data_IF_960209703735
#
_entry.id   IF_960209703735
#
_cell.length_a   1.000
_cell.length_b   1.000
_cell.length_c   1.000
_cell.angle_alpha   90.00
_cell.angle_beta   90.00
_cell.angle_gamma   90.00
#
_symmetry.space_group_name_H-M   'P 1'
#
loop_
_entity.id
_entity.type
_entity.pdbx_description
1 polymer ?
#
# COMPACT_ATOMS: atom_id res chain seq x y z
N UNK A 1 1.27 -0.57 10.63
CA UNK A 1 0.45 0.14 9.63
C UNK A 1 1.70 1.14 9.18
N UNK A 2 1.60 1.56 7.80
CA UNK A 2 2.85 2.43 7.78
C UNK A 2 3.65 3.74 8.32
N UNK A 3 2.24 4.49 9.22
CA UNK A 3 3.22 5.64 9.85
C UNK A 3 3.03 6.76 8.90
N UNK A 4 2.78 6.43 7.85
CA UNK A 4 2.65 7.75 6.55
C UNK A 4 1.65 8.19 6.22
N UNK A 5 1.48 9.40 5.21
CA UNK A 5 0.01 10.23 4.99
C UNK A 5 -0.22 9.13 3.67
N UNK A 6 -1.88 9.00 3.92
CA UNK A 6 -2.10 8.24 2.60
C UNK A 6 -1.98 8.32 1.24
N UNK A 7 -1.58 10.12 1.03
CA UNK A 7 -1.36 10.04 -0.59
C UNK A 7 0.52 9.62 -0.77
N UNK A 8 1.19 8.97 0.26
CA UNK A 8 1.82 8.48 -0.09
C UNK A 8 1.80 6.99 -0.49
N UNK A 9 1.05 6.16 -0.02
CA UNK A 9 0.72 5.08 -0.16
C UNK A 9 -0.16 5.19 -1.42
N UNK A 10 -1.00 6.21 -2.01
CA UNK A 10 -1.42 6.16 -2.96
C UNK A 10 -0.28 6.32 -4.31
N UNK A 11 0.88 7.18 -4.15
CA UNK A 11 2.06 7.07 -4.88
C UNK A 11 2.66 6.15 -5.16
N UNK A 12 2.55 5.16 -3.88
CA UNK A 12 3.38 3.82 -4.41
C UNK A 12 2.69 3.08 -4.77
N UNK A 13 1.15 3.25 -5.37
CA UNK A 13 0.48 2.38 -6.27
C UNK A 13 0.53 2.89 -7.53
N UNK A 14 1.12 4.34 -7.62
CA UNK A 14 1.09 5.11 -8.98
C UNK A 14 2.18 4.24 -9.69
N UNK A 15 3.49 4.56 -8.80
CA UNK A 15 4.69 3.44 -8.95
C UNK A 15 4.56 2.28 -9.56
N UNK A 16 3.81 1.60 -8.88
CA UNK A 16 3.61 0.23 -9.24
C UNK A 16 4.78 -0.95 -8.26
N UNK A 17 4.79 0.14 -7.13
CA UNK A 17 5.19 -0.45 -5.92
C UNK A 17 4.30 -1.53 -4.86
N UNK A 18 3.39 -1.00 -5.04
CA UNK A 18 2.22 -1.22 -4.22
C UNK A 18 1.26 -1.96 -5.01
N UNK A 19 0.38 -3.09 -4.79
CA UNK A 19 -0.69 -3.41 -5.66
C UNK A 19 -1.80 -3.24 -5.46
N UNK A 20 -2.92 -2.33 -6.31
CA UNK A 20 -4.16 -2.08 -5.29
C UNK A 20 -5.36 -2.14 -6.80
N UNK A 21 -6.47 -2.55 -6.13
CA UNK A 21 -7.76 -2.88 -6.98
C UNK A 21 -8.37 -1.16 -6.57
N UNK A 22 -9.21 -1.01 -7.62
CA UNK A 22 -10.37 0.47 -7.40
C UNK A 22 -11.89 -0.22 -6.98
N UNK A 23 -12.44 0.34 -6.15
CA UNK A 23 -13.69 0.21 -5.97
C UNK A 23 -14.62 1.00 -6.77
N UNK A 24 -15.85 0.60 -7.23
CA UNK A 24 -17.27 1.32 -8.08
C UNK A 24 -17.48 2.88 -8.03
N UNK A 25 -16.97 3.32 -6.65
CA UNK A 25 -16.57 4.57 -6.15
C UNK A 25 -15.30 5.50 -6.53
N UNK A 26 -13.94 4.63 -7.23
CA UNK A 26 -12.93 5.05 -7.19
C UNK A 26 -11.66 5.32 -6.14
N UNK A 27 -12.22 4.71 -5.00
CA UNK A 27 -11.34 4.73 -3.96
C UNK A 27 -10.48 3.64 -3.76
N UNK A 28 -9.20 3.35 -3.67
CA UNK A 28 -8.21 2.64 -3.76
C UNK A 28 -8.23 1.34 -2.67
N UNK A 29 -8.12 -0.11 -2.66
CA UNK A 29 -8.09 -0.86 -1.27
C UNK A 29 -6.41 -1.36 -2.05
N UNK A 30 -5.89 -1.89 -0.51
CA UNK A 30 -4.78 -3.03 -0.78
C UNK A 30 -4.93 -4.04 -0.12
N UNK A 31 -4.62 -4.87 -0.94
CA UNK A 31 -4.01 -6.56 0.08
C UNK A 31 -3.36 -6.54 0.99
N UNK A 32 -4.04 -6.76 2.54
CA UNK A 32 -4.08 -7.32 4.21
C UNK A 32 -2.36 -7.68 3.55
N UNK A 33 -2.00 -8.94 2.94
CA UNK A 33 -1.10 -9.93 3.01
C UNK A 33 -0.03 -9.12 2.18
N UNK A 34 -0.08 -8.04 1.21
CA UNK A 34 1.33 -7.32 0.81
C UNK A 34 1.56 -6.05 2.10
N UNK A 35 0.21 -5.78 2.19
CA UNK A 35 1.04 -4.65 3.36
C UNK A 35 1.71 -4.85 4.45
N UNK A 36 1.33 -6.30 5.05
CA UNK A 36 1.84 -6.92 6.07
C UNK A 36 3.12 -7.12 5.32
N UNK A 37 3.33 -7.94 4.48
CA UNK A 37 4.81 -7.95 4.16
C UNK A 37 5.83 -7.01 3.83
N UNK A 38 5.16 -6.03 3.38
CA UNK A 38 5.91 -4.66 3.32
C UNK A 38 6.55 -3.95 4.73
N UNK A 39 5.77 -3.88 5.66
CA UNK A 39 5.67 -3.73 7.31
C UNK A 39 6.83 -4.27 7.79
N UNK A 40 7.40 -5.42 7.56
CA UNK A 40 8.10 -6.57 8.25
C UNK A 40 9.11 -6.91 7.05
N UNK A 41 9.06 -6.81 5.94
CA UNK A 41 10.34 -6.72 5.12
C UNK A 41 11.55 -5.41 5.80
N UNK A 42 10.61 -4.84 5.87
CA UNK A 42 11.60 -3.27 6.10
C UNK A 42 12.17 -3.23 7.34
N UNK A 43 11.44 -3.96 8.33
CA UNK A 43 11.94 -3.99 9.51
C UNK A 43 12.54 -5.22 10.66
N UNK A 44 13.43 -6.12 9.40
CA UNK A 44 14.23 -7.21 9.72
C UNK A 44 15.50 -6.86 9.37
N UNK A 45 16.28 -6.14 9.61
CA UNK A 45 17.51 -5.54 9.33
C UNK A 45 18.08 -5.36 10.52
#
# INVERSE_FOLDING_TARGET
MFRVDPKTVTRWADDGKLVSIRTVGGVRRFSRQQVEYLMHRDGAQ
#
